data_IF_930286457771
#
_entry.id   IF_930286457771
#
_cell.length_a   1.000
_cell.length_b   1.000
_cell.length_c   1.000
_cell.angle_alpha   90.00
_cell.angle_beta   90.00
_cell.angle_gamma   90.00
#
_symmetry.space_group_name_H-M   'P 1'
#
loop_
_entity.id
_entity.type
_entity.pdbx_description
1 polymer ?
#
# COMPACT_ATOMS: atom_id res chain seq x y z
N UNK A 1 3.61 -33.04 25.31
CA UNK A 1 3.49 -33.63 23.65
C UNK A 1 3.77 -32.79 22.65
N UNK A 2 4.73 -33.30 21.59
CA UNK A 2 5.12 -32.09 20.88
C UNK A 2 3.88 -32.78 19.76
N UNK A 3 3.45 -31.33 18.86
CA UNK A 3 2.68 -31.67 18.00
C UNK A 3 3.39 -31.41 17.17
N UNK A 4 3.95 -32.84 15.89
CA UNK A 4 4.14 -32.49 14.48
C UNK A 4 3.71 -32.66 13.42
N UNK A 5 4.36 -31.39 13.33
CA UNK A 5 3.18 -30.30 12.13
C UNK A 5 4.21 -30.61 11.24
N UNK A 6 3.42 -30.53 9.54
CA UNK A 6 4.00 -30.57 8.65
C UNK A 6 4.61 -29.33 8.36
N UNK A 7 5.61 -29.32 7.91
CA UNK A 7 6.23 -27.73 7.83
C UNK A 7 5.96 -27.40 6.28
N UNK A 8 6.10 -28.06 5.28
CA UNK A 8 5.48 -28.03 3.65
C UNK A 8 4.32 -27.12 3.61
N UNK A 9 3.43 -27.96 4.48
CA UNK A 9 2.20 -27.83 4.64
C UNK A 9 1.81 -26.41 5.16
N UNK A 10 2.42 -25.85 6.26
CA UNK A 10 2.12 -24.79 6.85
C UNK A 10 2.75 -23.98 5.95
N UNK A 11 4.36 -23.75 5.28
CA UNK A 11 4.62 -22.81 4.38
C UNK A 11 3.65 -22.68 3.11
N UNK A 12 2.92 -23.75 2.38
CA UNK A 12 2.44 -23.50 1.24
C UNK A 12 0.96 -22.66 1.99
N UNK A 13 0.27 -23.28 3.37
CA UNK A 13 -0.71 -22.21 3.65
C UNK A 13 -0.38 -20.73 4.03
N UNK A 14 0.81 -20.44 4.41
CA UNK A 14 1.50 -18.83 4.55
C UNK A 14 1.90 -18.32 3.08
N UNK A 15 1.85 -19.01 2.18
CA UNK A 15 2.22 -18.35 0.34
C UNK A 15 0.52 -18.08 -0.33
N UNK A 16 -0.24 -19.11 0.21
CA UNK A 16 -1.53 -18.73 -0.45
C UNK A 16 -2.50 -17.83 0.30
N UNK A 17 -2.09 -17.07 1.63
CA UNK A 17 -2.76 -16.38 1.92
C UNK A 17 -1.44 -14.72 2.41
N UNK A 18 -0.31 -15.04 1.58
CA UNK A 18 0.08 -13.70 1.15
C UNK A 18 -0.57 -13.96 -0.03
N UNK A 19 -0.05 -14.56 -1.26
CA UNK A 19 -0.81 -13.96 -2.32
C UNK A 19 -2.25 -13.58 -2.41
N UNK A 20 -3.45 -13.95 -1.52
CA UNK A 20 -4.85 -13.75 -0.82
C UNK A 20 -4.72 -12.20 -0.58
N UNK A 21 -3.92 -11.69 0.42
CA UNK A 21 -3.38 -10.72 0.70
C UNK A 21 -3.15 -9.36 -0.21
N UNK A 22 -2.35 -10.11 -0.95
CA UNK A 22 -2.35 -9.62 -2.46
C UNK A 22 -2.90 -8.85 -3.24
N UNK A 23 -3.65 -9.77 -3.52
CA UNK A 23 -5.24 -10.08 -4.18
C UNK A 23 -6.06 -9.15 -4.04
N UNK A 24 -6.53 -8.97 -2.37
CA UNK A 24 -7.50 -7.93 -1.78
C UNK A 24 -7.10 -6.57 -2.12
N UNK A 25 -6.07 -6.60 -1.91
CA UNK A 25 -5.33 -5.23 -2.21
C UNK A 25 -5.33 -4.62 -3.48
N UNK A 26 -4.96 -5.52 -4.34
CA UNK A 26 -5.23 -4.89 -6.11
C UNK A 26 -6.66 -5.06 -6.36
N UNK A 27 -7.37 -6.35 -6.43
CA UNK A 27 -9.08 -5.44 -5.92
C UNK A 27 -9.44 -4.61 -5.15
N UNK A 28 -9.23 -4.27 -4.28
CA UNK A 28 -9.52 -3.00 -4.15
C UNK A 28 -8.75 -1.18 -4.82
N UNK A 29 -7.31 -1.43 -5.22
CA UNK A 29 -7.10 -0.51 -6.40
C UNK A 29 -7.40 -0.63 -7.43
N UNK A 30 -7.05 -1.94 -8.04
CA UNK A 30 -7.80 -2.33 -9.60
C UNK A 30 -9.61 -2.29 -9.24
N UNK A 31 -10.26 -2.70 -8.54
CA UNK A 31 -11.74 -1.77 -8.40
C UNK A 31 -12.23 -0.47 -8.26
N UNK A 32 -11.13 0.50 -8.00
CA UNK A 32 -11.54 1.61 -7.92
C UNK A 32 -12.35 2.05 -9.09
N UNK A 33 -13.10 2.39 -9.31
CA UNK A 33 -13.28 2.85 -10.64
C UNK A 33 -12.53 4.33 -11.28
N UNK A 34 -12.39 4.75 -12.80
CA UNK A 34 -11.50 6.03 -13.34
C UNK A 34 -11.88 6.65 -12.53
N UNK A 35 -12.80 7.23 -12.20
CA UNK A 35 -13.63 8.97 -11.76
C UNK A 35 -12.83 8.74 -10.43
N UNK A 36 -12.61 7.89 -9.45
CA UNK A 36 -12.41 7.73 -7.93
C UNK A 36 -11.16 7.81 -8.41
N UNK A 37 -10.15 7.47 -8.90
CA UNK A 37 -8.65 7.35 -8.88
C UNK A 37 -7.88 8.36 -9.42
N UNK A 38 -9.12 9.26 -10.35
CA UNK A 38 -8.78 10.72 -10.94
C UNK A 38 -8.85 11.44 -9.60
N UNK A 39 -9.58 11.69 -8.64
CA UNK A 39 -10.43 12.16 -7.77
C UNK A 39 -9.53 12.18 -6.51
N UNK A 40 -8.99 10.72 -6.55
CA UNK A 40 -7.76 11.03 -5.22
C UNK A 40 -6.34 11.14 -5.64
N UNK A 41 -5.93 11.32 -7.11
CA UNK A 41 -4.38 11.70 -7.33
C UNK A 41 -5.01 13.26 -8.17
N UNK A 42 -5.93 14.12 -7.68
CA UNK A 42 -6.05 15.31 -8.02
C UNK A 42 -5.94 16.07 -6.27
N UNK A 43 -6.59 15.20 -5.49
CA UNK A 43 -6.42 15.28 -4.28
C UNK A 43 -4.98 15.15 -3.65
N UNK A 44 -4.49 14.24 -4.18
CA UNK A 44 -2.96 14.17 -3.80
C UNK A 44 -1.75 14.95 -4.24
N UNK A 45 -2.09 15.28 -5.69
CA UNK A 45 -1.37 16.50 -6.48
C UNK A 45 -1.67 17.60 -5.66
N UNK A 46 -3.05 18.41 -5.57
CA UNK A 46 -3.27 19.26 -4.33
C UNK A 46 -2.13 19.55 -3.19
N UNK A 47 -2.40 18.30 -2.57
CA UNK A 47 -1.60 18.36 -1.01
C UNK A 47 -0.14 18.43 -1.23
N UNK A 48 0.22 17.64 -2.21
CA UNK A 48 1.81 17.84 -2.43
C UNK A 48 2.27 19.06 -2.73
N UNK A 49 1.20 20.09 -3.94
CA UNK A 49 1.74 21.70 -3.75
C UNK A 49 1.59 22.41 -2.55
N UNK A 50 0.21 22.18 -2.38
CA UNK A 50 0.32 23.20 -0.66
C UNK A 50 1.38 22.96 0.14
N UNK A 51 1.86 21.33 0.24
CA UNK A 51 2.90 21.33 1.08
C UNK A 51 4.17 21.61 0.84
N UNK A 52 4.78 21.45 -0.80
CA UNK A 52 5.70 22.55 -0.97
C UNK A 52 5.73 23.90 -0.96
N UNK A 53 4.43 24.54 -1.44
CA UNK A 53 3.90 25.85 -0.92
C UNK A 53 4.72 26.30 0.06
N UNK A 54 4.57 25.48 1.22
CA UNK A 54 4.72 26.06 2.69
C UNK A 54 5.99 25.50 3.09
N UNK A 55 6.85 24.67 2.10
CA UNK A 55 7.98 24.33 2.49
C UNK A 55 8.73 25.61 2.56
N UNK A 56 8.97 26.29 4.05
CA UNK A 56 10.02 26.75 4.05
C UNK A 56 11.38 26.11 4.42
N UNK A 57 12.63 26.28 3.59
CA UNK A 57 13.99 25.71 3.46
C UNK A 57 14.44 25.92 5.02
N UNK A 58 14.57 24.63 5.34
CA UNK A 58 14.74 24.82 6.92
C UNK A 58 16.35 24.26 6.57
N UNK A 59 17.60 24.82 5.80
CA UNK A 59 19.11 24.48 6.21
C UNK A 59 19.79 24.44 5.11
N UNK A 60 19.43 25.72 4.67
CA UNK A 60 20.16 26.19 4.00
C UNK A 60 21.01 27.37 5.03
N UNK A 61 21.64 26.78 6.01
CA UNK A 61 22.21 27.66 7.00
C UNK A 61 23.45 27.34 7.55
N UNK A 62 24.65 27.35 7.38
CA UNK A 62 26.06 26.66 7.72
C UNK A 62 26.33 25.41 7.43
#
# INVERSE_FOLDING_TARGET
>A
MTEVINLRQARKKQARAAADAAAAGNRLRHGQTKAERTSEEVRRANATRFLDAHKREKGEMR
#
